data_IF_967842501169
#
_entry.id   IF_967842501169
#
_cell.length_a   1.000
_cell.length_b   1.000
_cell.length_c   1.000
_cell.angle_alpha   90.00
_cell.angle_beta   90.00
_cell.angle_gamma   90.00
#
_symmetry.space_group_name_H-M   'P 1'
#
loop_
_entity.id
_entity.type
_entity.pdbx_description
1 polymer ?
#
# COMPACT_ATOMS: atom_id res chain seq x y z
N UNK A 1 10.70 -17.84 -4.96
CA UNK A 1 10.43 -18.17 -3.46
C UNK A 1 11.68 -16.83 -3.04
N UNK A 2 11.38 -16.43 -1.50
CA UNK A 2 12.57 -15.32 -1.02
C UNK A 2 13.30 -15.82 -0.42
N UNK A 3 14.43 -15.44 -0.35
CA UNK A 3 15.52 -15.42 0.37
C UNK A 3 15.27 -15.47 1.85
N UNK A 4 15.71 -16.68 2.48
CA UNK A 4 15.17 -16.92 3.92
C UNK A 4 16.49 -15.86 4.80
N UNK A 5 16.00 -15.53 6.25
CA UNK A 5 16.47 -14.26 7.26
C UNK A 5 16.78 -13.10 6.42
N UNK A 6 15.47 -12.78 5.68
CA UNK A 6 15.93 -11.41 5.06
C UNK A 6 14.28 -10.65 5.33
N UNK A 7 14.66 -9.44 5.27
CA UNK A 7 13.38 -8.51 5.63
C UNK A 7 13.28 -7.69 4.12
N UNK A 8 11.94 -7.77 4.10
CA UNK A 8 11.46 -7.48 3.04
C UNK A 8 9.95 -6.16 2.96
N UNK A 9 10.73 -4.98 2.63
CA UNK A 9 9.72 -4.20 2.05
C UNK A 9 8.17 -4.64 1.02
N UNK A 10 7.28 -4.25 0.96
CA UNK A 10 6.23 -4.00 -0.41
C UNK A 10 5.60 -3.16 -0.82
N UNK A 11 5.26 -2.78 -2.31
CA UNK A 11 4.99 -1.52 -2.44
C UNK A 11 4.05 -1.56 -3.21
N UNK A 12 2.85 -1.04 -3.24
CA UNK A 12 1.66 -0.57 -4.63
C UNK A 12 2.30 0.13 -5.66
N UNK A 13 2.70 -0.34 -6.83
CA UNK A 13 3.10 0.54 -7.69
C UNK A 13 1.86 0.72 -8.89
N UNK A 14 1.57 1.90 -9.20
CA UNK A 14 0.65 2.73 -9.96
C UNK A 14 0.83 3.66 -11.07
N UNK A 15 -0.41 4.07 -11.39
CA UNK A 15 -0.88 5.08 -12.10
C UNK A 15 -2.32 5.44 -11.71
N UNK A 16 -2.18 7.09 -12.02
CA UNK A 16 -3.82 7.41 -12.10
C UNK A 16 -3.97 8.33 -13.41
N UNK A 17 -5.10 7.69 -13.88
CA UNK A 17 -5.73 8.44 -15.16
C UNK A 17 -7.09 9.06 -14.48
N UNK A 18 -7.64 10.14 -15.05
CA UNK A 18 -8.58 10.66 -14.42
C UNK A 18 -9.33 9.71 -13.22
N UNK A 19 -8.41 9.98 -12.34
CA UNK A 19 -9.00 9.07 -11.04
C UNK A 19 -10.20 9.76 -9.88
N UNK A 20 -11.07 8.72 -9.57
CA UNK A 20 -12.14 9.06 -8.98
C UNK A 20 -12.16 7.97 -7.77
N UNK A 21 -12.98 8.12 -6.81
CA UNK A 21 -14.00 7.18 -5.56
C UNK A 21 -12.72 7.12 -4.62
N UNK A 22 -11.70 7.88 -4.39
CA UNK A 22 -10.60 7.59 -3.57
C UNK A 22 -10.22 9.02 -2.83
N UNK A 23 -10.80 10.19 -2.74
CA UNK A 23 -10.89 11.35 -2.44
C UNK A 23 -11.03 11.50 -0.73
N UNK A 24 -11.92 10.90 -0.55
CA UNK A 24 -11.93 10.55 1.27
C UNK A 24 -11.30 10.40 2.10
N UNK A 25 -11.07 9.20 1.69
CA UNK A 25 -10.85 7.65 2.56
C UNK A 25 -9.79 6.90 1.85
N UNK A 26 -8.49 6.66 3.70
CA UNK A 26 -7.36 6.34 2.76
C UNK A 26 -7.62 4.45 2.60
N UNK A 27 -7.13 4.36 1.49
CA UNK A 27 -6.76 2.41 1.22
C UNK A 27 -5.88 2.12 2.11
N UNK A 28 -6.78 1.03 2.86
CA UNK A 28 -6.30 0.38 3.84
C UNK A 28 -5.17 -0.73 2.88
N UNK A 29 -3.94 -0.77 3.24
CA UNK A 29 -2.95 -1.74 2.86
C UNK A 29 -2.68 -2.77 3.77
N UNK A 30 -2.21 -3.94 3.90
CA UNK A 30 -1.76 -4.86 4.84
C UNK A 30 -0.81 -5.78 3.90
N UNK A 31 0.09 -6.02 4.85
CA UNK A 31 1.37 -7.50 3.99
C UNK A 31 1.79 -8.48 5.52
N UNK A 32 1.20 -9.83 5.44
CA UNK A 32 1.80 -10.33 6.58
C UNK A 32 1.81 -12.13 6.11
N UNK A 33 2.19 -12.71 6.59
CA UNK A 33 1.91 -14.30 6.38
C UNK A 33 0.21 -15.07 6.91
N UNK A 34 -0.02 -15.76 6.22
CA UNK A 34 -1.65 -16.28 6.47
C UNK A 34 -1.73 -16.61 7.77
N UNK A 35 -2.25 -16.53 8.57
CA UNK A 35 -2.97 -16.83 10.16
C UNK A 35 -1.88 -15.76 11.04
N UNK A 36 -0.96 -15.08 10.75
CA UNK A 36 -0.04 -14.11 11.55
C UNK A 36 -0.99 -12.82 11.78
N UNK A 37 -0.33 -11.59 12.87
CA UNK A 37 -0.65 -10.44 12.90
C UNK A 37 -0.09 -10.09 11.48
N UNK A 38 -0.47 -9.81 10.69
CA UNK A 38 0.54 -8.46 9.58
C UNK A 38 0.50 -7.27 9.61
N UNK A 39 1.08 -6.66 8.81
CA UNK A 39 1.77 -5.04 9.03
C UNK A 39 0.23 -4.34 8.25
N UNK A 40 0.13 -3.47 8.85
CA UNK A 40 -1.19 -2.62 8.27
C UNK A 40 -1.05 -1.02 8.52
N UNK A 41 -1.28 -0.41 6.88
CA UNK A 41 -0.59 0.60 6.57
C UNK A 41 -2.02 2.10 6.23
N UNK A 42 -2.63 2.64 5.98
CA UNK A 42 -3.34 3.71 5.56
C UNK A 42 -2.98 4.80 4.48
N UNK A 43 -3.47 4.82 3.68
CA UNK A 43 -3.09 5.50 2.51
C UNK A 43 -4.15 6.49 1.12
N UNK A 44 -3.55 6.88 0.86
CA UNK A 44 -4.15 8.29 -0.33
C UNK A 44 -3.49 7.65 -1.24
N UNK A 45 -4.31 7.22 -2.50
CA UNK A 45 -3.45 7.05 -3.41
C UNK A 45 -3.69 8.09 -4.78
N UNK A 46 -4.00 9.12 -3.86
CA UNK A 46 -4.21 10.71 -4.52
C UNK A 46 -2.80 11.28 -4.14
N UNK A 47 -1.53 11.91 -5.31
CA UNK A 47 -0.75 13.01 -4.74
C UNK A 47 -1.53 14.30 -3.91
N UNK A 48 -2.29 14.82 -3.82
CA UNK A 48 -2.96 16.09 -3.52
C UNK A 48 -3.58 15.94 -1.82
N UNK A 49 -2.55 16.74 -0.90
CA UNK A 49 -3.24 16.79 0.47
C UNK A 49 -3.97 18.17 0.55
N UNK A 50 -3.99 19.11 -0.39
CA UNK A 50 -4.83 20.13 -0.10
C UNK A 50 -6.48 19.83 -0.75
N UNK A 51 -6.66 18.68 -1.25
CA UNK A 51 -8.15 18.13 -1.46
C UNK A 51 -8.77 17.93 -0.26
N UNK A 52 -8.20 17.36 1.27
CA UNK A 52 -8.55 17.15 1.94
C UNK A 52 -9.05 18.26 3.32
N UNK A 53 -10.71 18.26 3.41
CA UNK A 53 -11.17 19.14 3.98
C UNK A 53 -10.04 19.03 5.22
N UNK A 54 -9.27 20.51 6.21
CA UNK A 54 -8.39 20.52 7.11
C UNK A 54 -9.30 20.16 8.20
N UNK A 55 -10.53 19.77 8.45
CA UNK A 55 -11.46 18.76 9.72
C UNK A 55 -11.40 17.58 9.43
N UNK A 56 -10.95 16.58 7.89
CA UNK A 56 -10.59 15.59 7.77
C UNK A 56 -9.56 15.33 7.11
N UNK A 57 -8.53 16.11 7.50
CA UNK A 57 -7.00 15.51 7.33
C UNK A 57 -6.66 14.93 8.75
N UNK A 58 -5.88 13.97 8.06
CA UNK A 58 -5.56 12.44 8.84
C UNK A 58 -3.97 13.12 9.35
N UNK A 59 -3.81 12.83 11.19
CA UNK A 59 -2.95 13.08 11.68
C UNK A 59 -1.81 12.57 10.83
N UNK A 60 -0.58 13.14 10.99
CA UNK A 60 0.34 13.10 9.45
C UNK A 60 1.51 11.79 9.53
N UNK A 61 1.36 11.14 11.05
CA UNK A 61 1.69 9.76 11.88
C UNK A 61 1.22 8.44 10.70
N UNK A 62 0.19 8.62 10.65
CA UNK A 62 -0.85 7.37 10.58
C UNK A 62 -1.89 7.43 9.31
N UNK A 63 -1.03 8.30 8.61
CA UNK A 63 -1.28 8.08 6.47
C UNK A 63 -0.78 8.77 5.35
N UNK A 64 -0.33 8.15 4.97
CA UNK A 64 0.61 8.10 4.15
C UNK A 64 0.06 8.58 2.66
N UNK A 65 1.21 8.84 1.92
CA UNK A 65 0.89 9.38 0.55
C UNK A 65 2.08 8.94 -0.57
N UNK A 66 1.15 8.90 -1.83
CA UNK A 66 2.40 8.37 -2.81
C UNK A 66 3.13 9.27 -2.92
N UNK A 67 4.31 8.33 -3.77
CA UNK A 67 5.29 8.91 -4.10
C UNK A 67 5.78 9.15 -5.24
N UNK A 68 5.92 9.82 -6.17
CA UNK A 68 6.49 9.30 -7.45
C UNK A 68 7.47 8.95 -7.53
N UNK A 69 7.71 8.23 -8.15
CA UNK A 69 9.42 7.28 -9.13
C UNK A 69 9.71 8.40 -10.10
N UNK A 70 10.88 7.86 -10.46
CA UNK A 70 11.54 8.60 -11.46
C UNK A 70 11.03 7.90 -13.03
N UNK A 71 10.69 6.88 -12.81
CA UNK A 71 10.08 6.21 -14.17
C UNK A 71 8.14 6.80 -14.45
N UNK A 72 7.79 7.89 -13.86
CA UNK A 72 6.99 8.29 -13.79
C UNK A 72 5.67 7.60 -12.95
N UNK A 73 5.90 6.07 -12.26
CA UNK A 73 4.93 5.80 -11.88
C UNK A 73 4.95 6.18 -10.10
N UNK A 74 3.78 6.02 -9.83
CA UNK A 74 3.87 6.03 -7.64
C UNK A 74 3.62 4.83 -7.47
N UNK A 75 4.05 4.89 -6.12
CA UNK A 75 4.41 3.76 -5.48
C UNK A 75 4.05 4.53 -3.52
N UNK A 76 3.41 3.33 -3.19
CA UNK A 76 2.87 3.61 -1.91
C UNK A 76 3.57 2.66 -0.70
N UNK A 77 4.61 2.44 0.41
CA UNK A 77 4.59 1.53 1.17
C UNK A 77 3.20 0.53 1.59
N UNK A 78 3.43 -0.92 1.30
CA UNK A 78 1.95 -1.33 1.94
C UNK A 78 2.40 -2.03 3.78
N UNK A 79 3.82 -2.33 3.70
CA UNK A 79 4.45 -2.76 4.85
C UNK A 79 5.27 -3.92 4.59
N UNK A 80 6.15 -4.47 5.86
CA UNK A 80 7.60 -4.76 5.68
C UNK A 80 6.72 -6.55 6.56
N UNK A 81 7.88 -7.68 5.95
CA UNK A 81 7.84 -8.88 6.77
C UNK A 81 9.18 -9.33 6.24
N UNK A 82 9.16 -10.05 7.56
CA UNK A 82 10.68 -10.87 7.34
C UNK A 82 9.94 -12.42 6.90
N UNK A 83 11.31 -12.80 6.30
CA UNK A 83 11.37 -14.63 5.38
C UNK A 83 11.91 -15.08 6.63
N UNK A 84 11.38 -15.86 7.68
CA UNK A 84 12.61 -16.46 8.64
C UNK A 84 13.24 -18.10 7.57
N UNK A 85 12.32 -17.92 6.66
CA UNK A 85 13.07 -19.69 5.71
C UNK A 85 12.84 -20.88 6.02
N UNK A 86 12.10 -21.00 7.51
CA UNK A 86 11.25 -22.16 7.95
C UNK A 86 11.02 -23.16 6.43
N UNK A 87 10.65 -24.33 6.92
CA UNK A 87 10.44 -25.66 5.89
C UNK A 87 9.06 -25.69 5.79
N UNK A 88 8.11 -24.93 6.13
CA UNK A 88 6.92 -24.42 6.13
C UNK A 88 6.98 -22.82 5.68
N UNK A 89 7.11 -22.87 3.77
CA UNK A 89 6.46 -21.93 3.43
C UNK A 89 5.36 -21.19 3.66
N UNK A 90 4.85 -20.52 4.56
CA UNK A 90 3.91 -19.94 5.25
C UNK A 90 3.27 -19.15 3.57
N UNK A 91 2.16 -18.88 3.44
CA UNK A 91 1.70 -17.83 2.31
C UNK A 91 1.37 -16.43 2.80
N UNK A 92 2.22 -15.66 2.15
CA UNK A 92 2.23 -14.39 2.13
C UNK A 92 0.78 -13.66 1.80
N UNK A 93 0.31 -13.03 2.41
CA UNK A 93 -1.10 -12.04 1.98
C UNK A 93 -0.51 -10.68 1.97
N UNK A 94 -1.35 -9.61 0.84
CA UNK A 94 -1.55 -8.73 0.80
C UNK A 94 -2.05 -8.56 0.07
N UNK A 95 -2.76 -7.01 0.50
CA UNK A 95 -4.31 -5.80 0.33
C UNK A 95 -4.11 -4.66 0.49
N UNK A 96 -4.81 -4.54 -0.72
CA UNK A 96 -5.07 -2.91 -0.45
C UNK A 96 -6.66 -2.75 -1.13
N UNK A 97 -7.36 -2.04 0.17
CA UNK A 97 -8.70 -1.95 0.34
C UNK A 97 -9.54 -0.78 0.28
N UNK A 98 -10.18 0.08 0.05
CA UNK A 98 -11.11 0.65 0.10
C UNK A 98 -12.50 0.82 -0.09
N UNK A 99 -12.93 0.20 1.06
CA UNK A 99 -14.78 0.14 1.01
C UNK A 99 -15.83 0.67 1.94
N UNK A 100 -15.01 1.91 2.54
CA UNK A 100 -15.38 2.97 3.40
C UNK A 100 -16.37 4.30 2.76
N UNK A 101 -15.47 4.77 1.67
CA UNK A 101 -16.29 5.72 0.62
C UNK A 101 -18.02 4.77 0.20
N UNK A 102 -18.15 3.57 -0.04
CA UNK A 102 -18.85 3.45 -0.85
C UNK A 102 -19.25 3.91 -2.29
N UNK A 103 -18.11 4.72 -3.10
CA UNK A 103 -18.21 5.23 -4.23
C UNK A 103 -17.75 4.04 -4.80
N UNK A 104 -18.51 4.69 -6.85
CA UNK A 104 -17.89 3.73 -7.97
C UNK A 104 -16.32 4.38 -8.02
N UNK A 105 -15.49 3.48 -8.47
CA UNK A 105 -14.07 3.64 -8.08
C UNK A 105 -13.87 3.51 -10.16
N UNK A 106 -12.58 4.11 -9.99
CA UNK A 106 -11.98 4.15 -11.34
C UNK A 106 -10.50 4.63 -11.82
N UNK A 107 -10.05 4.99 -12.71
CA UNK A 107 -8.92 5.72 -12.69
C UNK A 107 -7.59 5.06 -12.38
N UNK A 108 -7.56 4.20 -11.57
CA UNK A 108 -6.19 3.53 -11.37
C UNK A 108 -5.76 2.41 -12.52
N UNK A 109 -4.38 2.78 -13.01
CA UNK A 109 -3.75 1.36 -13.39
C UNK A 109 -2.82 0.78 -12.25
N UNK A 110 -2.98 -0.22 -12.56
CA UNK A 110 -1.69 -1.04 -11.23
C UNK A 110 -0.61 -1.57 -12.62
N UNK A 111 0.37 -1.41 -12.11
CA UNK A 111 1.50 -2.21 -12.30
C UNK A 111 1.60 -3.81 -11.51
N UNK A 112 1.38 -3.23 -9.98
CA UNK A 112 0.95 -4.89 -9.04
C UNK A 112 2.25 -3.79 -8.01
N UNK A 113 2.44 -5.29 -7.44
CA UNK A 113 3.28 -5.30 -5.89
C UNK A 113 4.71 -5.27 -6.32
N UNK A 114 5.47 -4.57 -5.91
CA UNK A 114 6.86 -4.85 -5.45
C UNK A 114 7.64 -5.58 -4.08
N UNK A 115 8.39 -6.48 -4.83
CA UNK A 115 8.86 -6.67 -3.03
C UNK A 115 10.00 -6.74 -3.19
N UNK A 116 10.91 -5.97 -2.14
CA UNK A 116 12.55 -5.50 -2.00
C UNK A 116 12.76 -5.86 -1.05
N UNK A 117 14.03 -6.67 -0.91
CA UNK A 117 14.63 -6.78 0.72
C UNK A 117 15.48 -5.82 1.05
N UNK A 118 15.71 -5.58 2.19
CA UNK A 118 16.03 -4.37 2.75
C UNK A 118 17.21 -4.95 3.68
N UNK A 119 18.28 -4.42 3.44
CA UNK A 119 19.94 -4.40 3.91
C UNK A 119 19.84 -3.97 4.90
#
# INVERSE_FOLDING_TARGET
MFSPKTHYKAYLVYKVRNVYGFEFYPVKLSVGVVGTEGSKRAAYLEPERDRIPIDLQPTPNDVQFPMARVDGWLEVEMGEFFNEGCMNAGELEMSALEIEGGNWKGGLIFQGIEIRAIA
#
